data_IF_866334492455
#
_entry.id   IF_866334492455
#
_cell.length_a   1.000
_cell.length_b   1.000
_cell.length_c   1.000
_cell.angle_alpha   90.00
_cell.angle_beta   90.00
_cell.angle_gamma   90.00
#
_symmetry.space_group_name_H-M   'P 1'
#
loop_
_entity.id
_entity.type
_entity.pdbx_description
1 polymer ?
#
# COMPACT_ATOMS: atom_id res chain seq x y z
N UNK A 1 27.27 -13.23 19.31
CA UNK A 1 25.93 -14.20 18.98
C UNK A 1 25.79 -14.63 17.15
N UNK A 2 25.98 -15.78 16.97
CA UNK A 2 26.34 -16.05 15.49
C UNK A 2 24.58 -16.40 15.99
N UNK A 3 23.85 -15.63 14.47
CA UNK A 3 22.59 -16.16 14.80
C UNK A 3 22.81 -17.53 13.34
N UNK A 4 22.08 -18.58 13.42
CA UNK A 4 21.82 -19.62 12.47
C UNK A 4 20.80 -19.39 11.53
N UNK A 5 21.14 -19.98 10.00
CA UNK A 5 20.63 -19.66 9.20
C UNK A 5 18.50 -19.60 9.32
N UNK A 6 18.39 -20.56 9.95
CA UNK A 6 17.18 -20.99 9.94
C UNK A 6 16.58 -20.12 10.80
N UNK A 7 17.13 -19.13 12.14
CA UNK A 7 16.67 -18.28 12.81
C UNK A 7 16.32 -16.89 11.84
N UNK A 8 17.20 -16.90 10.95
CA UNK A 8 16.67 -15.57 10.25
C UNK A 8 15.90 -15.52 9.53
N UNK A 9 15.51 -16.62 8.66
CA UNK A 9 14.49 -17.15 8.02
C UNK A 9 13.16 -16.73 8.95
N UNK A 10 13.22 -17.59 10.02
CA UNK A 10 11.97 -17.73 10.81
C UNK A 10 11.43 -16.13 10.94
N UNK A 11 12.45 -15.60 11.43
CA UNK A 11 12.53 -13.68 11.99
C UNK A 11 11.81 -12.87 10.44
N UNK A 12 12.75 -13.41 9.37
CA UNK A 12 11.72 -12.54 8.10
C UNK A 12 10.76 -13.30 8.08
N UNK A 13 10.26 -14.71 7.98
CA UNK A 13 8.63 -15.03 7.92
C UNK A 13 7.55 -14.35 8.76
N UNK A 14 8.21 -13.92 9.91
CA UNK A 14 6.94 -13.69 11.01
C UNK A 14 7.23 -11.86 10.76
N UNK A 15 8.45 -11.26 10.30
CA UNK A 15 7.84 -10.03 9.56
C UNK A 15 7.47 -9.47 8.42
N UNK A 16 7.59 -10.37 7.49
CA UNK A 16 6.60 -10.73 6.37
C UNK A 16 5.16 -10.72 6.67
N UNK A 17 4.82 -11.90 7.80
CA UNK A 17 3.45 -11.70 7.92
C UNK A 17 2.84 -10.41 8.94
N UNK A 18 3.33 -10.39 10.03
CA UNK A 18 3.49 -9.22 10.90
C UNK A 18 3.10 -8.00 9.82
N UNK A 19 3.77 -7.24 9.81
CA UNK A 19 3.64 -6.38 8.58
C UNK A 19 2.03 -6.32 7.79
N UNK A 20 2.62 -7.31 6.41
CA UNK A 20 1.26 -7.32 5.70
C UNK A 20 -0.05 -7.73 6.32
N UNK A 21 -0.79 -8.44 7.48
CA UNK A 21 -1.74 -8.48 8.30
C UNK A 21 -1.77 -6.78 9.32
N UNK A 22 -1.00 -5.87 9.23
CA UNK A 22 -1.12 -4.54 9.57
C UNK A 22 -1.90 -3.98 8.57
N UNK A 23 -1.70 -3.79 7.19
CA UNK A 23 -2.19 -3.67 6.00
C UNK A 23 -3.19 -3.79 5.43
N UNK A 24 -3.71 -5.01 5.59
CA UNK A 24 -4.99 -5.73 5.11
C UNK A 24 -6.29 -5.16 5.89
N UNK A 25 -6.56 -5.10 7.36
CA UNK A 25 -7.51 -4.36 7.77
C UNK A 25 -7.75 -2.56 7.03
N UNK A 26 -6.46 -2.24 6.70
CA UNK A 26 -7.03 -0.55 6.11
C UNK A 26 -7.26 -1.06 4.99
N UNK A 27 -6.73 -1.98 3.98
CA UNK A 27 -7.32 -2.32 2.61
C UNK A 27 -8.42 -2.53 2.64
N UNK A 28 -8.99 -3.20 3.17
CA UNK A 28 -10.36 -4.14 3.40
C UNK A 28 -11.51 -2.67 3.82
N UNK A 29 -10.87 -1.67 5.08
CA UNK A 29 -11.89 -0.34 5.25
C UNK A 29 -12.10 0.21 4.19
N UNK A 30 -10.75 0.63 3.45
CA UNK A 30 -10.83 1.46 2.50
C UNK A 30 -11.59 1.59 0.98
N UNK A 31 -11.78 -0.29 0.96
CA UNK A 31 -12.44 -0.91 -0.28
C UNK A 31 -14.50 -0.73 -0.03
N UNK A 32 -14.38 -1.48 1.51
CA UNK A 32 -15.73 -1.29 2.14
C UNK A 32 -17.12 0.05 2.46
N UNK A 33 -15.73 0.98 3.23
CA UNK A 33 -16.19 2.18 3.10
C UNK A 33 -16.38 3.19 1.88
N UNK A 34 -15.01 2.98 0.82
CA UNK A 34 -14.97 4.03 0.21
C UNK A 34 -14.68 4.96 0.37
N UNK A 35 -14.58 5.36 1.68
CA UNK A 35 -14.36 6.74 2.32
C UNK A 35 -12.54 6.75 2.53
N UNK A 36 -12.51 7.57 1.42
CA UNK A 36 -10.84 7.74 1.09
C UNK A 36 -10.14 9.16 1.46
N UNK A 37 -11.18 9.85 2.21
CA UNK A 37 -11.09 11.65 2.45
C UNK A 37 -9.60 11.98 3.30
N UNK A 38 -9.58 10.83 4.37
CA UNK A 38 -8.50 10.69 5.28
C UNK A 38 -6.72 10.06 4.51
N UNK A 39 -6.85 9.66 3.38
CA UNK A 39 -5.85 9.32 2.98
C UNK A 39 -5.31 10.17 1.69
N UNK A 40 -4.13 10.31 2.21
CA UNK A 40 -3.38 11.35 0.81
C UNK A 40 -2.90 10.62 -0.37
N UNK A 41 -3.03 11.50 -1.72
CA UNK A 41 -2.74 10.51 -2.76
C UNK A 41 -1.32 10.65 -2.98
N UNK A 42 -0.27 11.48 -2.40
CA UNK A 42 0.93 11.70 -2.61
C UNK A 42 1.57 10.63 -2.01
N UNK A 43 1.17 10.20 -0.13
CA UNK A 43 1.53 9.47 0.68
C UNK A 43 1.11 7.84 -0.14
N UNK A 44 0.25 7.89 -0.47
CA UNK A 44 0.15 6.63 -1.20
C UNK A 44 0.79 6.25 -2.36
N UNK A 45 0.91 7.13 -2.88
CA UNK A 45 1.86 7.39 -4.20
C UNK A 45 2.95 7.47 -4.01
N UNK A 46 3.78 7.73 -2.98
CA UNK A 46 5.22 7.67 -2.93
C UNK A 46 5.30 6.00 -2.04
N UNK A 47 4.11 5.66 -1.49
CA UNK A 47 4.52 4.28 -0.55
C UNK A 47 4.53 3.36 -1.44
N UNK A 48 3.94 3.42 -2.37
CA UNK A 48 3.40 2.46 -3.82
C UNK A 48 4.80 2.03 -4.38
N UNK A 49 5.29 3.29 -4.75
CA UNK A 49 6.34 3.23 -5.56
C UNK A 49 7.63 2.72 -4.34
N UNK A 50 7.95 3.28 -3.37
CA UNK A 50 8.68 2.55 -2.04
C UNK A 50 9.06 0.76 -1.86
N UNK A 51 7.37 0.30 -2.03
CA UNK A 51 7.28 -0.77 -1.62
C UNK A 51 7.50 -1.49 -3.18
N UNK A 52 7.17 -1.13 -3.96
CA UNK A 52 7.62 -1.76 -5.54
C UNK A 52 9.53 -1.56 -6.02
N UNK A 53 9.89 -0.69 -5.20
CA UNK A 53 11.20 -0.53 -5.62
C UNK A 53 11.66 -1.88 -4.71
N UNK A 54 11.55 -1.79 -3.12
CA UNK A 54 11.98 -2.94 -2.13
C UNK A 54 11.64 -4.13 -2.74
N UNK A 55 10.52 -4.64 -3.52
CA UNK A 55 9.93 -5.97 -4.03
C UNK A 55 11.17 -5.95 -5.29
N UNK A 56 11.34 -5.02 -6.07
CA UNK A 56 12.41 -5.02 -6.99
C UNK A 56 13.72 -5.59 -6.62
N UNK A 57 14.36 -4.49 -5.72
CA UNK A 57 15.31 -4.69 -4.29
C UNK A 57 15.26 -6.73 -4.08
N UNK A 58 14.00 -6.88 -3.32
CA UNK A 58 14.17 -7.99 -2.90
C UNK A 58 14.28 -9.39 -3.74
N UNK A 59 13.47 -9.16 -5.32
CA UNK A 59 14.64 -10.34 -6.02
C UNK A 59 15.61 -10.14 -6.16
N UNK A 60 16.65 -9.06 -6.92
CA UNK A 60 17.83 -8.66 -6.99
C UNK A 60 18.70 -9.49 -5.93
N UNK A 61 18.36 -9.31 -4.16
CA UNK A 61 19.21 -9.92 -3.32
C UNK A 61 18.67 -11.65 -3.39
N UNK A 62 17.54 -11.91 -4.17
CA UNK A 62 17.05 -13.56 -4.00
C UNK A 62 16.56 -13.59 -2.30
N UNK A 63 15.64 -13.11 -2.12
CA UNK A 63 15.25 -12.98 -0.24
C UNK A 63 13.53 -13.12 -0.34
N UNK A 64 13.58 -14.31 -0.51
CA UNK A 64 11.84 -14.75 -0.38
C UNK A 64 10.90 -14.11 0.64
N UNK A 65 10.98 -13.93 1.67
CA UNK A 65 10.76 -13.32 3.38
C UNK A 65 10.14 -11.94 2.52
N UNK A 66 11.48 -11.11 2.30
CA UNK A 66 10.98 -9.90 1.69
C UNK A 66 10.09 -9.80 -0.03
N UNK A 67 10.27 -10.60 -0.97
CA UNK A 67 9.80 -10.66 -1.79
C UNK A 67 8.23 -10.41 -1.74
N UNK A 68 7.91 -11.74 -0.52
CA UNK A 68 6.86 -12.01 -0.57
C UNK A 68 5.80 -11.09 -0.10
N UNK A 69 6.10 -10.46 1.39
CA UNK A 69 6.18 -9.48 2.08
C UNK A 69 5.48 -8.23 0.98
N UNK A 70 6.49 -7.53 -0.18
CA UNK A 70 6.38 -6.76 -0.36
C UNK A 70 5.61 -6.89 -2.10
N UNK A 71 5.27 -8.00 -2.58
CA UNK A 71 4.00 -8.33 -3.47
C UNK A 71 2.76 -8.19 -2.99
N UNK A 72 3.07 -8.37 -1.77
CA UNK A 72 1.45 -8.10 -1.43
C UNK A 72 0.99 -6.83 -0.55
N UNK A 73 2.12 -6.37 0.05
CA UNK A 73 1.88 -4.85 0.29
C UNK A 73 1.52 -4.31 -0.93
N UNK A 74 2.70 -4.51 -2.15
CA UNK A 74 2.35 -3.81 -3.28
C UNK A 74 0.84 -3.76 -3.78
N UNK A 75 0.66 -5.01 -3.60
CA UNK A 75 -0.85 -5.11 -4.43
C UNK A 75 -1.81 -4.42 -3.66
N UNK A 76 -1.48 -4.53 -2.64
CA UNK A 76 -2.55 -3.56 -1.68
C UNK A 76 -2.70 -2.49 -1.83
N UNK A 77 -1.65 -1.49 -1.93
CA UNK A 77 -1.21 -0.48 -1.49
C UNK A 77 -1.92 0.45 -2.94
N UNK A 78 -1.08 -0.61 -4.22
CA UNK A 78 -1.73 -0.06 -5.55
C UNK A 78 -3.00 -0.16 -6.23
N UNK A 79 -3.89 -0.98 -5.30
CA UNK A 79 -5.31 -0.97 -5.37
C UNK A 79 -5.82 -0.18 -4.76
N UNK A 80 -5.45 0.56 -3.81
CA UNK A 80 -6.24 1.61 -2.91
C UNK A 80 -5.70 2.95 -3.51
N UNK A 81 -4.53 2.98 -4.16
CA UNK A 81 -3.94 4.48 -5.14
C UNK A 81 -4.99 4.23 -6.25
N UNK A 82 -5.24 3.06 -7.03
CA UNK A 82 -6.15 3.52 -8.25
C UNK A 82 -7.50 3.58 -7.48
N UNK A 83 -8.13 2.97 -6.61
CA UNK A 83 -9.51 3.63 -6.15
C UNK A 83 -9.36 5.22 -5.43
N UNK A 84 -8.15 5.48 -5.23
CA UNK A 84 -8.05 7.13 -4.84
C UNK A 84 -8.17 8.11 -6.44
N UNK A 85 -7.19 7.34 -7.08
CA UNK A 85 -7.02 8.54 -8.08
C UNK A 85 -8.44 8.18 -9.13
N UNK A 86 -9.68 7.38 -8.97
CA UNK A 86 -10.92 7.29 -9.43
C UNK A 86 -11.78 8.08 -8.57
N UNK A 87 -11.46 8.50 -7.50
CA UNK A 87 -12.20 9.15 -6.81
C UNK A 87 -12.01 10.56 -7.03
N UNK A 88 -10.65 10.41 -6.84
CA UNK A 88 -10.29 12.34 -7.02
C UNK A 88 -10.28 13.04 -8.17
N UNK A 89 -10.58 12.25 -9.17
CA UNK A 89 -10.43 12.70 -10.95
C UNK A 89 -12.25 13.22 -11.20
N UNK A 90 -13.01 12.32 -10.22
CA UNK A 90 -14.66 12.57 -10.14
C UNK A 90 -14.81 13.94 -8.88
N UNK A 91 -14.43 14.03 -8.17
CA UNK A 91 -14.77 14.93 -7.64
C UNK A 91 -13.78 16.18 -8.25
N UNK A 92 -12.63 16.29 -8.69
CA UNK A 92 -12.42 17.45 -9.52
C UNK A 92 -13.41 18.23 -10.97
N UNK A 93 -13.60 16.76 -11.42
CA UNK A 93 -14.68 16.96 -12.53
C UNK A 93 -16.34 17.93 -12.09
N UNK A 94 -16.44 16.93 -10.95
CA UNK A 94 -17.85 17.64 -10.61
C UNK A 94 -17.63 18.92 -9.81
N UNK A 95 -17.07 19.33 -9.41
CA UNK A 95 -16.89 20.61 -9.30
C UNK A 95 -16.64 21.48 -10.12
N UNK A 96 -15.67 21.47 -11.22
CA UNK A 96 -15.42 21.87 -12.50
C UNK A 96 -17.01 22.91 -12.58
N UNK A 97 -17.89 21.05 -13.05
CA UNK A 97 -19.31 21.67 -13.33
C UNK A 97 -20.20 21.73 -12.54
N UNK A 98 -19.72 22.25 -11.44
CA UNK A 98 -20.77 22.82 -10.48
C UNK A 98 -19.90 24.22 -9.06
N UNK A 99 -19.64 24.91 -9.72
CA UNK A 99 -18.57 25.82 -8.93
C UNK A 99 -19.24 26.39 -7.59
N UNK A 100 -20.41 25.99 -7.23
CA UNK A 100 -21.16 26.67 -6.08
C UNK A 100 -21.65 25.76 -4.87
N UNK A 101 -20.75 24.29 -5.05
CA UNK A 101 -20.72 23.49 -3.90
C UNK A 101 -19.54 23.22 -2.85
N UNK A 102 -18.64 24.27 -3.72
CA UNK A 102 -17.52 23.87 -2.14
C UNK A 102 -17.63 25.43 -1.29
N UNK A 103 -18.93 25.94 -0.99
CA UNK A 103 -18.75 27.15 -0.33
C UNK A 103 -19.70 26.77 0.77
N UNK A 104 -20.38 26.21 1.23
CA UNK A 104 -21.34 25.39 2.70
C UNK A 104 -19.98 24.42 3.70
#
# INVERSE_FOLDING_TARGET
MSLEPHQIEIIGYCAAFLTTVAFLPQAIRSWRTKDLSGISLGMYALFTVGVGLWLVYGLIIEKWPLIMANALTFALALSILLLKLRHTSKTEIQQHQNPLKGKS
#
